data_IF_636457547377
#
_entry.id   IF_636457547377
#
_cell.length_a   1.000
_cell.length_b   1.000
_cell.length_c   1.000
_cell.angle_alpha   90.00
_cell.angle_beta   90.00
_cell.angle_gamma   90.00
#
_symmetry.space_group_name_H-M   'P 1'
#
loop_
_entity.id
_entity.type
_entity.pdbx_description
1 polymer ?
#
# COMPACT_ATOMS: atom_id res chain seq x y z
N UNK A 1 -65.88 0.07 -50.25
CA UNK A 1 -65.00 0.30 -51.57
C UNK A 1 -63.71 0.73 -50.93
N UNK A 2 -63.11 -0.39 -51.67
CA UNK A 2 -61.51 -0.28 -52.10
C UNK A 2 -60.87 0.33 -50.99
N UNK A 3 -59.73 -1.00 -51.03
CA UNK A 3 -58.14 -1.69 -51.20
C UNK A 3 -57.37 -0.43 -51.06
N UNK A 4 -56.49 -0.81 -49.79
CA UNK A 4 -55.16 -1.62 -49.84
C UNK A 4 -54.28 -0.70 -50.63
N UNK A 5 -53.13 -0.53 -50.38
CA UNK A 5 -51.79 -0.65 -50.83
C UNK A 5 -50.45 -0.90 -49.85
N UNK A 6 -49.81 -1.56 -49.48
CA UNK A 6 -48.54 -1.64 -48.84
C UNK A 6 -47.57 -1.02 -50.50
N UNK A 7 -46.88 -0.33 -49.37
CA UNK A 7 -45.68 -0.12 -49.80
C UNK A 7 -44.14 -0.38 -49.31
N UNK A 8 -43.41 -1.87 -49.18
CA UNK A 8 -42.07 -1.69 -49.10
C UNK A 8 -41.43 -0.53 -50.37
N UNK A 9 -40.45 0.56 -49.59
CA UNK A 9 -39.24 0.69 -50.40
C UNK A 9 -38.06 0.99 -50.24
N UNK A 10 -37.46 0.08 -50.34
CA UNK A 10 -35.74 -0.15 -50.28
C UNK A 10 -35.36 1.16 -50.47
N UNK A 11 -34.39 1.73 -49.69
CA UNK A 11 -32.90 3.11 -50.03
C UNK A 11 -32.15 1.93 -49.61
N UNK A 12 -31.03 2.04 -50.27
CA UNK A 12 -29.25 1.18 -49.65
C UNK A 12 -28.92 2.88 -49.41
N UNK A 13 -28.55 2.69 -48.62
CA UNK A 13 -27.60 3.67 -47.55
C UNK A 13 -26.12 2.82 -48.24
N UNK A 14 -25.61 4.37 -47.98
CA UNK A 14 -23.45 4.19 -48.45
C UNK A 14 -23.22 4.40 -46.61
N UNK A 15 -22.55 3.20 -46.85
CA UNK A 15 -21.82 3.27 -45.54
C UNK A 15 -20.51 4.45 -45.57
N UNK A 16 -20.81 5.39 -44.63
CA UNK A 16 -19.44 6.19 -44.49
C UNK A 16 -18.69 5.87 -43.11
N UNK A 17 -17.63 5.14 -43.08
CA UNK A 17 -16.60 4.36 -42.18
C UNK A 17 -15.78 5.63 -41.77
N UNK A 18 -16.57 6.65 -41.02
CA UNK A 18 -15.54 7.65 -40.01
C UNK A 18 -14.90 6.77 -38.85
N UNK A 19 -14.01 6.14 -39.17
CA UNK A 19 -12.99 5.91 -38.04
C UNK A 19 -12.96 6.83 -36.78
N UNK A 20 -13.31 6.38 -35.83
CA UNK A 20 -13.05 7.64 -34.28
C UNK A 20 -12.00 6.41 -34.02
N UNK A 21 -10.70 6.81 -34.07
CA UNK A 21 -9.38 5.87 -33.17
C UNK A 21 -9.33 6.85 -31.97
N UNK A 22 -10.16 6.32 -30.79
CA UNK A 22 -9.88 6.47 -29.48
C UNK A 22 -8.95 6.14 -28.68
N UNK A 23 -7.95 6.74 -29.19
CA UNK A 23 -6.70 6.84 -27.99
C UNK A 23 -7.05 6.37 -26.85
N UNK A 24 -7.45 5.06 -26.21
CA UNK A 24 -7.86 4.61 -25.02
C UNK A 24 -6.01 4.89 -24.50
N UNK A 25 -5.29 5.47 -24.26
CA UNK A 25 -4.13 5.56 -22.99
C UNK A 25 -4.36 4.16 -22.20
N UNK A 26 -4.09 2.93 -22.88
CA UNK A 26 -4.25 1.88 -21.76
C UNK A 26 -3.20 2.32 -20.91
N UNK A 27 -3.82 2.20 -19.44
CA UNK A 27 -2.31 2.48 -18.43
C UNK A 27 -1.78 1.01 -18.31
N UNK A 28 -0.45 0.78 -18.34
CA UNK A 28 -0.13 -0.47 -18.35
C UNK A 28 -0.78 -1.27 -17.29
N UNK A 29 -1.89 -1.96 -17.49
CA UNK A 29 -2.13 -2.83 -16.43
C UNK A 29 -0.55 -3.69 -16.62
N UNK A 30 -0.10 -3.69 -14.85
CA UNK A 30 1.18 -4.17 -14.85
C UNK A 30 0.69 -5.73 -15.16
N UNK A 31 1.50 -6.46 -16.75
CA UNK A 31 1.21 -7.76 -17.10
C UNK A 31 1.98 -8.58 -16.01
N UNK A 32 1.30 -9.04 -15.44
CA UNK A 32 1.57 -10.36 -14.84
C UNK A 32 2.86 -11.22 -15.66
N UNK A 33 3.47 -10.48 -15.22
CA UNK A 33 4.92 -11.04 -16.03
C UNK A 33 5.86 -12.20 -15.31
N UNK A 34 5.05 -13.75 -15.78
CA UNK A 34 5.50 -14.69 -15.09
C UNK A 34 7.10 -14.96 -14.75
N UNK A 35 7.86 -13.74 -15.05
CA UNK A 35 9.07 -13.73 -14.46
C UNK A 35 9.44 -12.80 -13.14
N UNK A 36 9.45 -13.53 -11.73
CA UNK A 36 9.15 -13.06 -10.23
C UNK A 36 10.77 -12.38 -10.60
N UNK A 37 10.90 -10.89 -10.27
CA UNK A 37 12.55 -10.54 -9.99
C UNK A 37 13.26 -11.46 -9.01
N UNK A 38 14.48 -11.44 -9.21
CA UNK A 38 15.76 -12.51 -8.20
C UNK A 38 15.58 -11.49 -7.09
N UNK A 39 15.41 -12.64 -5.61
CA UNK A 39 15.73 -11.50 -4.90
C UNK A 39 17.20 -10.81 -4.45
N UNK A 40 16.75 -9.88 -4.01
CA UNK A 40 17.62 -8.48 -3.82
C UNK A 40 18.56 -8.58 -2.32
N UNK A 41 19.58 -9.12 -2.46
CA UNK A 41 20.52 -8.86 -1.19
C UNK A 41 20.59 -7.75 -0.44
N UNK A 42 20.40 -7.45 0.53
CA UNK A 42 20.09 -6.14 1.65
C UNK A 42 21.08 -5.79 2.44
N UNK A 43 21.50 -7.22 2.81
CA UNK A 43 22.91 -7.28 3.82
C UNK A 43 22.84 -9.08 3.91
N UNK A 44 23.98 -9.28 4.73
CA UNK A 44 23.96 -10.71 4.75
C UNK A 44 22.96 -12.12 5.92
N UNK A 45 21.93 -11.35 6.00
CA UNK A 45 21.13 -11.43 6.67
C UNK A 45 19.18 -11.26 6.16
N UNK A 46 19.36 -10.33 5.54
CA UNK A 46 18.54 -10.06 4.76
C UNK A 46 18.44 -9.98 3.49
N UNK A 47 17.14 -10.20 2.48
CA UNK A 47 16.71 -10.12 0.96
C UNK A 47 15.01 -9.23 0.81
N UNK A 48 15.32 -8.61 -0.10
CA UNK A 48 14.27 -8.03 -0.53
C UNK A 48 13.48 -9.04 -1.94
N UNK A 49 12.10 -9.20 -1.37
CA UNK A 49 11.62 -10.20 -2.50
C UNK A 49 10.39 -9.02 -3.25
N UNK A 50 9.85 -9.62 -4.39
CA UNK A 50 8.55 -9.23 -4.62
C UNK A 50 7.75 -9.82 -4.87
N UNK A 51 6.39 -9.59 -4.54
CA UNK A 51 5.06 -10.96 -4.82
C UNK A 51 4.23 -9.75 -4.71
N UNK A 52 3.88 -10.01 -6.43
CA UNK A 52 2.48 -9.67 -6.57
C UNK A 52 2.88 -7.82 -7.20
N UNK A 53 3.75 -7.74 -7.02
CA UNK A 53 4.08 -6.17 -7.24
C UNK A 53 4.57 -5.22 -5.68
N UNK A 54 4.39 -6.46 -4.64
CA UNK A 54 3.97 -6.00 -2.85
C UNK A 54 5.81 -6.29 -2.69
N UNK A 55 6.69 -5.25 -1.79
CA UNK A 55 7.61 -5.74 -1.32
C UNK A 55 7.73 -6.88 0.37
N UNK A 56 8.35 -7.94 -0.10
CA UNK A 56 8.56 -8.59 1.26
C UNK A 56 9.95 -9.01 1.76
N UNK A 57 10.42 -8.66 3.08
CA UNK A 57 11.56 -8.38 3.76
C UNK A 57 11.67 -9.82 4.13
N UNK A 58 12.74 -10.44 3.45
CA UNK A 58 13.05 -12.15 4.50
C UNK A 58 14.24 -11.57 5.40
N UNK A 59 14.35 -12.05 6.87
CA UNK A 59 15.36 -12.28 7.54
C UNK A 59 16.00 -13.44 7.73
N UNK A 60 16.80 -14.32 7.57
CA UNK A 60 17.34 -15.46 7.88
C UNK A 60 17.85 -15.27 9.50
N UNK A 61 17.22 -16.12 10.29
CA UNK A 61 18.62 -16.35 11.58
C UNK A 61 18.14 -17.86 11.87
N UNK A 62 19.07 -18.32 12.83
CA UNK A 62 18.93 -19.31 13.31
C UNK A 62 18.14 -20.77 13.29
N UNK A 63 17.11 -19.79 13.83
CA UNK A 63 15.75 -20.70 13.57
C UNK A 63 14.97 -20.92 12.46
N UNK A 64 15.26 -20.36 11.31
CA UNK A 64 14.81 -19.88 9.83
C UNK A 64 14.46 -18.74 9.35
N UNK A 65 13.29 -18.33 9.29
CA UNK A 65 13.19 -17.19 8.30
C UNK A 65 12.12 -16.21 9.51
N UNK A 66 12.30 -15.08 9.30
CA UNK A 66 11.10 -13.71 9.62
C UNK A 66 10.82 -13.08 8.59
N UNK A 67 9.87 -12.67 8.40
CA UNK A 67 9.07 -11.94 7.24
C UNK A 67 8.57 -10.63 7.27
N UNK A 68 9.18 -9.80 6.73
CA UNK A 68 7.91 -8.59 7.15
C UNK A 68 6.63 -8.73 5.58
N UNK A 69 6.31 -8.57 6.02
CA UNK A 69 4.54 -8.40 4.92
C UNK A 69 4.75 -10.08 4.54
N UNK A 70 3.72 -10.69 3.54
CA UNK A 70 3.51 -11.90 3.10
C UNK A 70 3.11 -11.87 1.38
N UNK A 71 2.92 -10.42 1.09
CA UNK A 71 2.42 -9.92 -0.66
C UNK A 71 1.32 -11.32 -0.59
N UNK A 72 0.30 -10.37 -1.56
CA UNK A 72 -0.78 -11.30 -2.30
C UNK A 72 -1.07 -12.68 -2.05
N UNK A 73 -2.45 -13.20 -2.06
CA UNK A 73 -2.32 -14.72 -1.89
C UNK A 73 -2.31 -15.24 -3.00
N UNK A 74 -2.21 -14.86 -4.22
CA UNK A 74 -2.39 -15.46 -5.57
C UNK A 74 -0.66 -15.76 -5.70
N UNK A 75 0.24 -14.74 -4.84
CA UNK A 75 1.92 -15.18 -5.02
C UNK A 75 2.25 -15.50 -4.24
N UNK A 76 1.72 -16.31 -3.22
CA UNK A 76 2.08 -17.19 -2.23
C UNK A 76 2.91 -18.65 -2.01
N UNK A 77 2.91 -18.83 -3.15
CA UNK A 77 3.86 -20.35 -3.82
C UNK A 77 5.12 -19.63 -3.96
N UNK A 78 4.91 -19.19 -4.92
CA UNK A 78 6.30 -18.29 -5.44
C UNK A 78 6.88 -17.60 -4.27
N UNK A 79 6.42 -16.69 -3.84
CA UNK A 79 6.86 -16.27 -2.54
C UNK A 79 7.75 -16.92 -1.82
N UNK A 80 7.17 -18.05 -1.23
CA UNK A 80 7.77 -19.25 -0.21
C UNK A 80 8.80 -19.85 -0.83
N UNK A 81 8.78 -20.54 -2.51
CA UNK A 81 9.90 -20.54 -3.34
C UNK A 81 11.19 -19.71 -3.24
N UNK A 82 10.98 -18.35 -3.15
CA UNK A 82 12.15 -17.45 -3.52
C UNK A 82 12.79 -17.04 -1.98
N UNK A 83 11.90 -17.11 -0.98
CA UNK A 83 12.37 -17.14 0.66
C UNK A 83 13.00 -18.57 0.72
N UNK A 84 12.94 -19.34 0.08
CA UNK A 84 13.61 -20.21 -0.17
C UNK A 84 15.18 -20.81 -0.15
N UNK A 85 14.95 -20.10 -1.97
CA UNK A 85 16.42 -19.84 -2.63
C UNK A 85 17.28 -18.97 -1.83
N UNK A 86 16.77 -17.78 -1.25
CA UNK A 86 17.27 -16.80 -0.76
C UNK A 86 18.16 -16.78 0.23
N UNK A 87 17.27 -17.49 1.16
CA UNK A 87 17.42 -17.64 2.81
C UNK A 87 17.96 -19.23 2.50
N UNK A 88 18.04 -19.92 1.73
CA UNK A 88 18.35 -21.54 2.32
C UNK A 88 17.42 -22.63 3.14
N UNK A 89 16.09 -22.07 3.93
CA UNK A 89 15.36 -22.57 4.98
C UNK A 89 14.09 -21.91 4.18
N UNK A 90 12.82 -22.91 3.87
CA UNK A 90 11.66 -22.78 4.15
C UNK A 90 11.06 -22.93 5.34
N UNK A 91 11.18 -22.66 6.32
CA UNK A 91 10.72 -22.22 7.50
C UNK A 91 10.38 -21.09 7.85
N UNK A 92 9.91 -20.66 7.67
CA UNK A 92 8.80 -19.19 8.67
C UNK A 92 8.41 -19.44 10.18
N UNK A 93 9.11 -18.55 10.64
CA UNK A 93 8.77 -18.74 11.99
C UNK A 93 8.05 -17.45 12.74
N UNK A 94 8.36 -16.65 11.99
CA UNK A 94 7.48 -15.18 12.36
C UNK A 94 6.92 -14.40 10.72
N UNK A 95 6.40 -13.31 10.91
CA UNK A 95 5.61 -12.22 10.19
C UNK A 95 5.13 -11.58 10.54
N UNK A 96 5.51 -10.04 10.10
CA UNK A 96 5.32 -8.79 10.50
C UNK A 96 4.06 -8.53 9.57
N UNK A 97 3.24 -8.30 10.16
CA UNK A 97 2.13 -7.49 8.86
C UNK A 97 2.20 -5.93 9.16
N UNK A 98 2.71 -5.25 8.37
CA UNK A 98 2.77 -3.78 8.25
C UNK A 98 1.14 -3.06 8.44
N UNK A 99 0.36 -3.49 7.60
CA UNK A 99 -0.94 -3.43 7.61
C UNK A 99 -2.22 -4.78 7.27
N UNK A 100 -3.33 -3.91 7.34
CA UNK A 100 -3.91 -5.35 6.94
C UNK A 100 -5.02 -5.74 5.54
N UNK A 101 -3.76 -5.09 4.48
CA UNK A 101 -4.56 -4.86 3.17
C UNK A 101 -3.71 -6.06 2.63
N UNK A 102 -4.32 -6.76 1.79
CA UNK A 102 -4.08 -8.10 0.91
C UNK A 102 -2.91 -8.45 0.52
N UNK A 103 -2.27 -7.32 0.00
CA UNK A 103 -0.82 -7.62 -0.33
C UNK A 103 -0.01 -7.41 0.31
N UNK A 104 -0.24 -7.24 1.84
CA UNK A 104 0.99 -7.29 2.64
C UNK A 104 0.52 -8.65 3.64
N UNK A 105 -1.12 -8.90 3.56
CA UNK A 105 -1.31 -10.38 4.73
C UNK A 105 -1.96 -11.63 3.66
N UNK A 106 -1.94 -11.49 2.43
CA UNK A 106 -2.93 -12.48 1.96
C UNK A 106 -1.96 -13.69 1.78
N UNK A 107 -0.64 -14.24 2.07
CA UNK A 107 -0.03 -15.09 2.28
C UNK A 107 0.35 -15.82 3.52
N UNK A 108 -0.24 -14.94 4.73
CA UNK A 108 -0.36 -15.41 6.00
C UNK A 108 -1.43 -16.85 6.11
N UNK A 109 -2.30 -17.17 5.17
CA UNK A 109 -2.67 -18.56 5.47
C UNK A 109 -2.09 -19.60 4.89
N UNK A 110 -0.91 -19.46 4.56
CA UNK A 110 0.30 -20.22 3.75
C UNK A 110 1.30 -20.78 5.13
N UNK A 111 1.26 -19.55 5.73
CA UNK A 111 2.60 -19.48 7.27
C UNK A 111 2.01 -20.40 7.90
N UNK A 112 2.18 -22.00 7.68
CA UNK A 112 1.80 -22.74 9.21
C UNK A 112 2.60 -22.34 10.58
N UNK A 113 2.23 -22.38 11.35
CA UNK A 113 2.74 -22.17 13.08
C UNK A 113 3.54 -20.95 13.01
N UNK A 114 3.57 -20.23 11.76
CA UNK A 114 4.21 -18.86 12.37
C UNK A 114 3.73 -17.66 13.23
N UNK A 115 4.47 -17.66 13.92
CA UNK A 115 3.72 -15.81 14.94
C UNK A 115 3.43 -14.98 14.07
N UNK A 116 2.38 -14.76 14.33
CA UNK A 116 1.90 -12.94 12.99
C UNK A 116 2.22 -12.03 13.69
N UNK A 117 2.82 -10.77 13.94
CA UNK A 117 3.32 -9.46 14.70
C UNK A 117 2.25 -8.60 14.07
N UNK A 118 1.74 -7.88 14.77
CA UNK A 118 0.66 -6.61 14.04
C UNK A 118 0.43 -5.76 15.23
N UNK A 119 -0.40 -4.53 14.76
CA UNK A 119 -1.07 -3.78 15.34
C UNK A 119 -2.04 -4.47 15.49
N UNK A 120 -2.68 -4.26 16.71
CA UNK A 120 -4.19 -4.79 16.99
C UNK A 120 -5.24 -4.49 16.03
N UNK A 121 -5.40 -3.14 15.52
CA UNK A 121 -6.36 -2.55 14.03
C UNK A 121 -5.78 -3.62 13.24
N UNK A 122 -5.16 -4.19 12.99
CA UNK A 122 -5.19 -4.95 11.73
C UNK A 122 -5.47 -6.24 11.54
N UNK A 123 -5.59 -7.18 13.16
CA UNK A 123 -6.23 -8.36 13.45
C UNK A 123 -7.16 -8.11 13.65
N UNK A 124 -8.41 -6.87 14.27
CA UNK A 124 -9.33 -6.59 14.07
C UNK A 124 -9.56 -6.40 12.74
N UNK A 125 -9.31 -5.71 11.90
CA UNK A 125 -9.69 -5.61 10.53
C UNK A 125 -10.06 -6.86 9.68
N UNK A 126 -8.97 -7.80 9.79
CA UNK A 126 -8.94 -9.18 9.52
C UNK A 126 -9.83 -9.77 10.04
N UNK A 127 -11.00 -9.67 11.13
CA UNK A 127 -11.96 -10.41 11.30
C UNK A 127 -13.53 -10.51 10.55
N UNK A 128 -13.30 -9.61 9.70
CA UNK A 128 -14.38 -9.06 8.73
C UNK A 128 -14.13 -9.12 7.36
N UNK A 129 -15.14 -9.21 6.56
CA UNK A 129 -15.04 -8.99 4.99
C UNK A 129 -15.05 -6.92 5.00
N UNK A 130 -13.97 -6.51 4.59
CA UNK A 130 -13.66 -4.82 3.96
C UNK A 130 -13.90 -4.73 2.38
N UNK A 131 -14.45 -3.97 2.47
CA UNK A 131 -13.78 -3.10 1.19
C UNK A 131 -12.05 -2.49 1.16
N UNK A 132 -11.35 -2.90 0.32
CA UNK A 132 -9.97 -1.87 0.30
C UNK A 132 -9.72 -1.01 -0.98
N UNK A 133 -9.80 0.20 -0.29
CA UNK A 133 -9.24 0.85 -1.20
C UNK A 133 -8.46 1.48 -2.22
N UNK A 134 -7.86 1.65 -3.62
CA UNK A 134 -9.88 2.63 -4.03
C UNK A 134 -10.32 1.97 -4.96
N UNK A 135 -10.17 0.40 -5.56
CA UNK A 135 -10.90 -0.65 -6.26
C UNK A 135 -12.21 -1.02 -5.09
N UNK A 136 -12.49 -1.06 -3.33
CA UNK A 136 -13.16 -1.27 -3.27
C UNK A 136 -13.39 -3.02 -2.82
N UNK A 137 -12.36 -3.68 -3.44
CA UNK A 137 -12.57 -5.04 -3.74
C UNK A 137 -12.92 -5.67 -1.94
N UNK A 138 -13.84 -6.54 -1.42
CA UNK A 138 -13.95 -7.40 -0.45
C UNK A 138 -12.45 -7.73 -0.40
N UNK A 139 -12.06 -7.50 1.19
CA UNK A 139 -10.88 -8.79 1.37
C UNK A 139 -11.58 -9.09 2.86
N UNK A 140 -11.44 -10.30 3.30
CA UNK A 140 -11.12 -10.92 4.50
C UNK A 140 -12.95 -11.59 4.41
N UNK A 141 -13.54 -12.18 5.35
CA UNK A 141 -12.52 -12.72 6.77
C UNK A 141 -11.32 -13.80 6.65
N UNK A 142 -10.17 -13.25 7.02
CA UNK A 142 -9.15 -14.33 7.46
C UNK A 142 -9.62 -15.25 8.26
N UNK A 143 -9.02 -16.54 7.75
CA UNK A 143 -9.58 -17.47 8.62
C UNK A 143 -8.45 -17.47 10.25
N UNK A 144 -8.98 -18.01 11.51
CA UNK A 144 -8.32 -17.72 12.56
C UNK A 144 -6.84 -17.45 12.95
N UNK A 145 -6.33 -18.90 11.76
CA UNK A 145 -4.92 -19.10 12.10
C UNK A 145 -3.87 -18.30 10.87
N UNK A 146 -4.64 -17.54 10.14
CA UNK A 146 -3.90 -16.57 9.13
C UNK A 146 -4.17 -14.81 9.72
N UNK A 147 -4.82 -14.69 10.81
CA UNK A 147 -4.85 -13.62 11.67
C UNK A 147 -3.61 -13.48 12.70
N UNK A 148 -3.13 -12.20 12.87
CA UNK A 148 -2.39 -11.66 13.67
C UNK A 148 -2.62 -12.57 14.99
N UNK A 149 -1.68 -12.95 15.89
CA UNK A 149 -1.45 -13.92 16.78
C UNK A 149 -0.27 -12.92 18.23
N UNK A 150 0.31 -12.54 17.88
CA UNK A 150 1.11 -11.48 18.84
C UNK A 150 0.71 -10.11 18.46
N UNK A 151 -0.05 -9.34 19.14
CA UNK A 151 0.21 -7.96 18.82
C UNK A 151 0.09 -7.00 19.89
N UNK A 152 0.03 -5.48 19.37
CA UNK A 152 0.57 -4.33 20.39
C UNK A 152 -0.44 -3.54 19.82
N UNK A 153 -0.43 -2.12 20.61
CA UNK A 153 -1.56 -1.02 20.55
C UNK A 153 -0.38 0.06 20.27
N UNK A 154 0.78 0.00 21.24
CA UNK A 154 1.32 1.78 21.42
C UNK A 154 2.88 1.66 21.27
N UNK A 155 3.94 2.65 21.34
CA UNK A 155 5.16 2.34 21.12
C UNK A 155 6.00 1.58 20.34
N UNK A 156 6.85 1.55 20.84
CA UNK A 156 8.24 0.74 19.88
C UNK A 156 7.98 -0.88 20.46
N UNK A 157 8.62 -1.25 20.17
CA UNK A 157 9.14 -2.89 20.96
C UNK A 157 10.74 -3.25 20.08
N UNK A 158 11.34 -4.46 21.06
CA UNK A 158 12.37 -4.61 20.42
C UNK A 158 12.33 -6.48 20.48
N UNK A 159 12.78 -6.82 19.20
CA UNK A 159 12.87 -8.53 19.21
C UNK A 159 14.86 -8.61 19.09
N UNK A 160 14.92 -9.76 18.95
CA UNK A 160 16.12 -10.41 18.60
C UNK A 160 15.58 -11.62 17.56
N UNK A 161 16.31 -11.29 16.13
CA UNK A 161 16.53 -12.67 15.33
C UNK A 161 18.10 -12.45 15.17
N UNK A 162 18.50 -13.95 15.60
CA UNK A 162 20.05 -14.33 15.26
C UNK A 162 20.91 -12.94 16.07
N UNK A 163 21.78 -12.92 14.93
CA UNK A 163 22.46 -11.39 15.74
C UNK A 163 21.90 -9.83 15.38
N UNK A 164 20.74 -10.17 14.84
CA UNK A 164 20.00 -8.93 13.70
C UNK A 164 19.18 -8.34 15.14
N UNK A 165 19.15 -6.94 15.58
CA UNK A 165 18.42 -6.47 16.41
C UNK A 165 16.97 -5.16 15.41
N UNK A 166 16.06 -6.08 15.94
CA UNK A 166 15.22 -5.72 14.91
C UNK A 166 14.11 -4.72 15.85
N UNK A 167 13.69 -3.43 15.88
CA UNK A 167 12.67 -2.90 16.43
C UNK A 167 11.66 -2.35 15.70
N UNK A 168 10.07 -2.30 15.83
CA UNK A 168 8.94 -2.30 15.28
C UNK A 168 7.97 -1.14 16.33
N UNK A 169 7.28 -0.43 15.28
CA UNK A 169 6.59 0.47 16.34
C UNK A 169 5.21 0.90 15.29
N UNK A 170 4.38 1.62 16.18
CA UNK A 170 3.55 1.98 15.46
C UNK A 170 2.67 3.52 14.90
N UNK A 171 2.21 3.46 13.54
CA UNK A 171 2.55 4.89 12.88
C UNK A 171 0.93 4.99 12.96
N UNK A 172 0.79 6.06 14.23
CA UNK A 172 -0.70 6.07 14.37
C UNK A 172 -1.99 6.74 12.86
N UNK A 173 -2.57 6.52 12.56
CA UNK A 173 -3.82 6.71 11.39
C UNK A 173 -2.80 7.22 10.16
N UNK A 174 -1.80 6.40 9.70
CA UNK A 174 -1.04 7.01 8.78
C UNK A 174 -1.60 6.58 7.42
N UNK A 175 -1.53 5.39 6.85
CA UNK A 175 -2.25 4.97 5.97
C UNK A 175 -3.61 4.17 5.85
N UNK A 176 -3.51 3.85 7.15
CA UNK A 176 -4.53 2.41 8.07
C UNK A 176 -4.09 3.18 9.55
N UNK A 177 -5.29 2.73 10.37
CA UNK A 177 -5.15 3.07 11.86
C UNK A 177 -4.01 1.45 12.42
N UNK A 178 -3.50 1.00 11.10
CA UNK A 178 -2.73 -0.38 11.88
C UNK A 178 -1.53 -0.48 11.99
N UNK A 179 -1.40 0.82 11.01
CA UNK A 179 0.54 0.79 10.12
C UNK A 179 1.84 0.32 11.02
N UNK A 180 2.20 -0.43 10.83
CA UNK A 180 3.48 -0.44 11.99
C UNK A 180 4.92 -0.60 10.91
N UNK A 181 5.97 0.00 11.69
CA UNK A 181 7.05 -0.01 10.29
C UNK A 181 8.35 -0.90 11.11
N UNK A 182 9.16 -1.99 10.89
CA UNK A 182 10.13 -2.57 11.25
C UNK A 182 11.68 -2.47 10.81
N UNK A 183 12.25 -2.14 11.68
CA UNK A 183 13.56 -1.57 11.59
C UNK A 183 14.57 -2.64 12.10
N UNK A 184 15.65 -3.55 11.20
CA UNK A 184 16.42 -3.74 11.11
C UNK A 184 17.94 -2.92 11.27
N UNK A 185 18.43 -3.09 12.51
CA UNK A 185 19.26 -2.19 13.16
C UNK A 185 20.57 -2.18 12.63
N UNK A 186 21.31 -3.50 12.61
CA UNK A 186 22.44 -3.79 12.38
C UNK A 186 22.80 -3.79 10.80
N UNK A 187 21.32 -4.09 10.01
CA UNK A 187 21.54 -3.74 8.69
C UNK A 187 21.29 -2.85 7.92
N UNK A 188 20.76 -1.90 9.09
CA UNK A 188 20.08 -0.48 8.46
C UNK A 188 19.54 -0.62 7.20
N UNK A 189 18.12 -1.18 7.62
CA UNK A 189 16.82 -1.77 6.84
C UNK A 189 15.80 -1.28 7.60
N UNK A 190 15.17 0.00 6.84
CA UNK A 190 13.74 0.28 7.61
C UNK A 190 12.64 0.04 6.52
N UNK A 191 11.56 -1.06 6.85
CA UNK A 191 10.04 -1.86 6.34
C UNK A 191 9.36 -0.51 6.67
N UNK A 192 8.48 0.02 5.99
CA UNK A 192 7.72 1.13 6.38
C UNK A 192 6.20 1.07 5.63
N UNK A 193 6.08 -0.06 5.09
CA UNK A 193 4.64 -0.29 4.71
C UNK A 193 3.83 1.01 4.08
N UNK A 194 2.70 0.85 4.11
CA UNK A 194 1.68 1.91 3.53
C UNK A 194 1.91 3.36 3.58
N UNK A 195 2.28 3.89 4.21
CA UNK A 195 2.63 5.28 4.82
C UNK A 195 3.57 5.72 3.66
N UNK A 196 4.59 4.89 3.07
CA UNK A 196 5.58 5.28 2.38
C UNK A 196 5.83 4.70 0.95
N UNK A 197 5.15 5.89 -0.22
CA UNK A 197 5.06 5.36 -1.83
C UNK A 197 6.25 5.64 -2.54
N UNK A 198 6.74 4.72 -3.42
CA UNK A 198 7.70 4.86 -4.51
C UNK A 198 7.16 5.12 -5.96
N UNK A 199 5.68 4.46 -6.39
CA UNK A 199 5.26 4.72 -7.27
C UNK A 199 3.78 5.55 -7.38
N UNK A 200 4.09 6.43 -7.73
CA UNK A 200 2.31 6.89 -7.45
C UNK A 200 2.07 7.35 -6.07
N UNK A 201 0.84 7.93 -6.28
CA UNK A 201 0.06 8.42 -4.91
C UNK A 201 -0.16 7.64 -4.01
N UNK A 202 0.17 7.97 -2.48
CA UNK A 202 -0.19 6.35 -1.75
C UNK A 202 -1.85 6.53 -1.90
N UNK A 203 -2.10 5.49 -1.31
CA UNK A 203 -3.26 5.74 -0.96
C UNK A 203 -3.56 6.25 0.91
N UNK A 204 -4.97 6.41 0.81
CA UNK A 204 -5.29 7.04 2.44
C UNK A 204 -6.64 6.25 2.46
N UNK A 205 -6.58 4.91 3.62
CA UNK A 205 -7.74 4.21 3.72
C UNK A 205 -9.05 4.85 4.78
N UNK A 206 -9.60 5.81 4.18
CA UNK A 206 -10.43 6.72 5.43
C UNK A 206 -11.46 5.58 6.38
N UNK A 207 -11.81 4.31 5.53
CA UNK A 207 -12.36 3.54 6.45
C UNK A 207 -11.94 2.83 7.63
N UNK A 208 -10.65 2.28 7.57
CA UNK A 208 -9.57 2.09 8.49
C UNK A 208 -8.56 3.15 9.29
N UNK A 209 -9.95 3.92 9.25
CA UNK A 209 -8.76 5.70 9.64
C UNK A 209 -7.66 6.50 9.49
N UNK A 210 -7.47 5.93 8.03
CA UNK A 210 -6.28 6.22 7.80
C UNK A 210 -6.76 8.12 7.39
N UNK A 211 -5.36 9.20 7.31
CA UNK A 211 -5.48 10.62 7.62
C UNK A 211 -3.95 10.84 7.00
N UNK A 212 -4.43 11.93 5.95
CA UNK A 212 -2.62 12.79 5.86
C UNK A 212 -2.06 13.05 6.83
N UNK A 213 -2.85 13.90 8.19
CA UNK A 213 -1.89 14.12 8.98
C UNK A 213 -0.91 13.27 9.27
N UNK A 214 -2.14 12.18 9.74
CA UNK A 214 -1.14 10.76 9.87
C UNK A 214 -0.45 10.35 9.35
N UNK A 215 -0.43 10.45 8.34
CA UNK A 215 0.37 9.94 7.32
C UNK A 215 1.70 10.32 7.36
N UNK A 216 1.69 12.50 7.36
CA UNK A 216 2.61 13.14 7.39
C UNK A 216 3.94 12.90 8.76
N UNK A 217 2.77 12.68 9.49
CA UNK A 217 3.14 12.42 11.23
C UNK A 217 4.19 10.97 11.21
N UNK A 218 3.64 10.05 10.86
CA UNK A 218 3.82 8.76 10.10
C UNK A 218 5.36 8.83 9.34
N UNK A 219 5.43 9.60 8.32
CA UNK A 219 6.54 9.59 8.02
C UNK A 219 7.98 10.46 8.50
N UNK A 220 7.49 11.47 9.36
CA UNK A 220 8.09 11.91 10.34
C UNK A 220 9.06 11.28 11.53
N UNK A 221 7.83 10.38 11.88
CA UNK A 221 8.70 9.52 12.86
C UNK A 221 9.40 7.94 12.05
N UNK A 222 9.20 8.07 10.97
CA UNK A 222 10.04 7.20 10.02
C UNK A 222 11.41 7.90 9.76
N UNK A 223 11.47 8.96 9.40
CA UNK A 223 12.57 9.86 9.29
C UNK A 223 13.58 10.16 10.19
N UNK A 224 13.11 10.04 11.67
CA UNK A 224 13.93 10.05 13.46
C UNK A 224 14.69 8.64 13.54
N UNK A 225 13.65 7.47 12.67
CA UNK A 225 14.47 6.40 13.13
C UNK A 225 15.77 6.42 11.85
N UNK A 226 15.30 6.28 10.93
CA UNK A 226 16.40 6.40 9.83
C UNK A 226 17.57 7.48 9.95
N UNK A 227 18.93 7.14 9.41
CA UNK A 227 20.30 7.87 8.74
C UNK A 227 20.01 7.90 7.63
N UNK A 228 20.89 8.40 6.78
CA UNK A 228 21.45 9.24 6.04
C UNK A 228 21.56 7.27 4.94
N UNK A 229 21.82 6.50 5.51
CA UNK A 229 22.62 5.16 4.53
C UNK A 229 21.01 4.30 5.09
N UNK A 230 20.18 4.56 5.70
CA UNK A 230 19.40 4.02 5.75
C UNK A 230 18.83 3.06 4.89
N UNK A 231 18.45 1.74 4.34
CA UNK A 231 17.49 1.70 2.79
C UNK A 231 16.44 1.75 3.82
N UNK A 232 15.68 2.49 3.02
CA UNK A 232 13.84 2.49 3.16
C UNK A 232 13.23 1.57 2.30
N UNK A 233 12.62 0.23 2.83
CA UNK A 233 11.85 -0.86 2.16
C UNK A 233 10.10 -0.04 2.14
N UNK A 234 9.47 0.85 1.14
CA UNK A 234 7.81 0.72 1.34
C UNK A 234 7.20 -0.45 0.85
N UNK A 235 5.93 0.11 1.08
CA UNK A 235 5.40 -1.21 0.39
C UNK A 235 5.03 -2.29 -1.13
N UNK A 236 5.76 -1.31 -2.06
CA UNK A 236 5.97 -1.36 -3.03
C UNK A 236 6.78 -0.72 -3.83
N UNK A 237 7.80 -1.23 -4.60
CA UNK A 237 8.41 -0.52 -5.79
C UNK A 237 10.19 -0.36 -5.53
N UNK A 238 10.88 0.40 -5.66
CA UNK A 238 12.49 0.37 -5.13
C UNK A 238 12.47 0.72 -4.41
N UNK A 239 13.81 0.77 -3.56
CA UNK A 239 14.49 1.06 -2.78
C UNK A 239 14.54 2.65 -2.31
N UNK A 240 14.55 3.08 -1.32
CA UNK A 240 14.22 4.37 -0.57
C UNK A 240 15.17 5.19 0.09
N UNK A 241 15.37 6.32 0.16
CA UNK A 241 16.35 6.61 1.16
C UNK A 241 15.28 8.06 1.91
N UNK A 242 16.54 8.27 3.14
CA UNK A 242 15.34 9.13 3.79
C UNK A 242 15.09 10.56 3.37
N UNK A 243 16.21 11.08 2.37
CA UNK A 243 15.74 12.11 1.64
C UNK A 243 14.21 11.89 0.80
N UNK A 244 14.36 10.73 0.39
CA UNK A 244 13.34 10.57 -0.41
C UNK A 244 11.58 10.69 0.92
N UNK A 245 11.82 10.22 2.23
CA UNK A 245 11.18 10.60 3.12
C UNK A 245 10.61 11.89 3.22
N UNK A 246 12.19 12.87 3.36
CA UNK A 246 11.91 13.95 3.82
C UNK A 246 10.88 14.60 2.70
N UNK A 247 11.78 14.56 1.09
CA UNK A 247 10.59 15.13 -0.12
C UNK A 247 9.14 14.40 0.46
N UNK A 248 8.54 13.45 0.49
CA UNK A 248 7.40 13.17 0.45
C UNK A 248 6.80 13.58 1.55
N UNK A 249 7.24 14.02 2.82
CA UNK A 249 7.06 14.37 4.19
C UNK A 249 6.51 16.42 3.87
N UNK A 250 7.20 17.04 2.87
CA UNK A 250 7.59 18.18 2.43
C UNK A 250 5.76 18.54 1.61
N UNK A 251 6.23 17.37 0.45
CA UNK A 251 4.63 17.56 -0.36
C UNK A 251 3.29 17.32 -0.10
N UNK A 252 3.26 16.11 0.95
CA UNK A 252 2.04 16.00 1.72
C UNK A 252 1.51 17.33 2.31
N UNK A 253 2.59 17.61 3.08
CA UNK A 253 2.49 18.94 4.14
C UNK A 253 2.16 20.23 3.12
N UNK A 254 2.44 20.18 2.02
CA UNK A 254 2.01 21.31 1.45
C UNK A 254 1.02 21.30 0.61
N UNK A 255 0.64 19.86 0.37
CA UNK A 255 -0.59 19.52 -0.11
C UNK A 255 -1.79 20.19 0.36
N UNK A 256 -1.83 18.87 1.50
CA UNK A 256 -2.57 19.24 3.47
C UNK A 256 -2.70 20.90 3.78
N UNK A 257 -1.92 21.63 3.70
CA UNK A 257 -1.89 22.98 3.96
C UNK A 257 -2.68 23.83 3.40
N UNK A 258 -2.63 23.34 1.87
CA UNK A 258 -3.44 23.84 0.32
C UNK A 258 -4.90 23.61 0.84
N UNK A 259 -5.05 22.10 0.63
CA UNK A 259 -6.78 21.61 1.11
C UNK A 259 -7.20 22.46 2.55
N UNK A 260 -6.87 22.27 3.13
CA UNK A 260 -7.32 22.96 4.89
C UNK A 260 -7.67 24.76 4.75
N UNK A 261 -6.87 25.32 3.24
CA UNK A 261 -7.04 26.62 3.25
C UNK A 261 -8.10 26.60 2.60
N UNK A 262 -8.61 25.84 1.68
CA UNK A 262 -9.46 25.93 0.52
C UNK A 262 -10.51 25.80 1.56
N UNK A 263 -10.63 24.59 2.13
CA UNK A 263 -11.87 24.09 2.88
C UNK A 263 -12.07 25.19 3.72
N UNK A 264 -11.09 25.96 4.53
CA UNK A 264 -11.93 27.21 5.33
C UNK A 264 -12.27 28.51 4.87
N UNK A 265 -12.42 28.32 3.46
CA UNK A 265 -13.05 29.30 2.40
C UNK A 265 -14.13 28.79 2.05
N UNK A 266 -14.54 27.38 2.56
CA UNK A 266 -15.98 27.26 2.41
C UNK A 266 -16.02 26.17 0.80
N UNK A 267 -14.96 25.72 0.38
CA UNK A 267 -14.69 24.98 -0.88
C UNK A 267 -15.28 23.22 -0.62
N UNK A 268 -15.88 22.73 -1.07
CA UNK A 268 -16.38 21.57 -1.54
C UNK A 268 -14.88 20.63 -1.81
N UNK A 269 -15.19 19.24 -1.63
CA UNK A 269 -13.74 18.37 -2.70
C UNK A 269 -14.53 18.29 -4.04
N UNK A 270 -15.01 18.67 -4.78
CA UNK A 270 -14.87 18.93 -6.38
C UNK A 270 -14.60 19.98 -6.77
N UNK A 271 -14.72 21.09 -5.89
CA UNK A 271 -14.42 22.36 -5.97
C UNK A 271 -12.50 22.19 -5.90
N UNK A 272 -12.11 21.51 -4.84
CA UNK A 272 -10.82 21.34 -4.51
C UNK A 272 -9.57 20.80 -5.73
N UNK A 273 -10.91 19.49 -6.00
CA UNK A 273 -10.20 18.97 -7.07
C UNK A 273 -9.61 19.67 -8.19
N UNK A 274 -10.48 20.02 -9.03
CA UNK A 274 -10.67 21.48 -9.49
C UNK A 274 -9.76 22.25 -9.70
N UNK A 275 -9.06 22.46 -8.26
CA UNK A 275 -8.08 23.75 -8.08
C UNK A 275 -6.66 23.11 -8.05
N UNK A 276 -6.67 21.62 -8.04
CA UNK A 276 -5.25 20.81 -8.28
C UNK A 276 -4.38 21.17 -7.51
N UNK A 277 -4.38 21.08 -5.68
CA UNK A 277 -3.40 21.41 -4.78
C UNK A 277 -2.34 21.05 -5.20
N UNK A 278 -2.07 19.79 -6.01
CA UNK A 278 -1.37 18.57 -6.24
C UNK A 278 -0.56 18.93 -7.51
N UNK A 279 -1.09 19.88 -8.42
CA UNK A 279 -0.30 20.03 -10.00
C UNK A 279 1.08 19.98 -10.20
N UNK A 280 1.59 20.50 -9.41
CA UNK A 280 3.47 20.47 -9.62
C UNK A 280 4.12 19.21 -9.06
N UNK A 281 3.22 18.16 -8.59
CA UNK A 281 3.64 16.56 -8.15
C UNK A 281 3.66 15.77 -9.54
N UNK A 282 2.17 16.38 -9.89
CA UNK A 282 1.75 15.13 -11.04
C UNK A 282 3.06 14.48 -11.83
N UNK A 283 3.60 15.60 -12.73
CA UNK A 283 4.54 14.98 -13.29
C UNK A 283 5.26 13.54 -12.80
N UNK A 284 5.48 13.66 -11.69
CA UNK A 284 6.62 12.71 -10.78
C UNK A 284 5.04 11.50 -10.46
N UNK A 285 3.85 11.76 -9.79
CA UNK A 285 3.04 11.12 -9.13
C UNK A 285 1.97 10.46 -9.93
N UNK A 286 1.67 11.09 -11.21
CA UNK A 286 0.51 10.80 -12.18
C UNK A 286 -0.72 11.78 -11.48
N UNK A 287 -2.03 11.75 -12.20
CA UNK A 287 -2.89 11.88 -12.05
C UNK A 287 -3.49 12.39 -10.55
N UNK A 288 -3.39 13.20 -9.97
CA UNK A 288 -3.73 13.35 -8.36
C UNK A 288 -5.32 13.15 -7.62
N UNK A 289 -6.44 13.00 -8.56
CA UNK A 289 -7.57 13.15 -8.49
C UNK A 289 -8.26 12.62 -7.28
N UNK A 290 -7.77 11.29 -7.13
CA UNK A 290 -8.08 10.23 -6.52
C UNK A 290 -7.59 10.07 -4.72
N UNK A 291 -6.08 10.71 -4.90
CA UNK A 291 -5.48 11.00 -3.79
C UNK A 291 -6.09 12.47 -2.90
N UNK A 292 -6.07 13.62 -4.10
CA UNK A 292 -7.14 14.83 -3.32
C UNK A 292 -8.32 14.37 -2.77
N UNK A 293 -9.30 13.48 -3.32
CA UNK A 293 -10.60 13.29 -3.17
C UNK A 293 -10.30 12.53 -1.71
N UNK A 294 -9.39 11.56 -1.68
CA UNK A 294 -8.93 10.46 -0.15
C UNK A 294 -8.66 11.31 0.47
N UNK A 295 -7.95 12.40 0.73
CA UNK A 295 -7.26 13.57 1.11
C UNK A 295 -7.99 14.88 2.10
N UNK A 296 -8.89 15.12 1.04
CA UNK A 296 -9.72 16.46 1.46
C UNK A 296 -10.75 15.35 2.41
N UNK A 297 -11.32 14.19 2.41
CA UNK A 297 -12.77 13.53 2.96
C UNK A 297 -11.92 13.24 4.61
N UNK A 298 -10.66 12.50 4.39
CA UNK A 298 -9.56 12.19 5.76
C UNK A 298 -9.09 13.59 6.56
N UNK A 299 -9.41 14.60 6.05
CA UNK A 299 -9.34 15.93 6.74
C UNK A 299 -10.69 16.43 6.98
N UNK A 300 -11.66 16.05 5.91
CA UNK A 300 -13.25 16.58 6.83
C UNK A 300 -13.91 15.78 7.98
N UNK A 301 -13.68 14.78 7.90
CA UNK A 301 -13.94 13.66 9.35
C UNK A 301 -12.90 14.01 10.34
N UNK A 302 -11.70 14.73 10.46
CA UNK A 302 -10.87 14.55 11.18
C UNK A 302 -11.87 16.23 11.83
N UNK A 303 -11.66 17.05 11.19
CA UNK A 303 -12.40 18.61 11.56
C UNK A 303 -13.53 18.58 11.48
N UNK A 304 -14.67 17.96 11.08
CA UNK A 304 -15.88 17.97 11.30
C UNK A 304 -16.81 16.97 12.27
N UNK A 305 -15.67 16.08 13.03
CA UNK A 305 -16.31 14.27 13.06
C UNK A 305 -17.81 14.72 13.58
N UNK A 306 -18.77 15.59 13.92
CA UNK A 306 -20.18 15.42 13.89
C UNK A 306 -21.18 15.80 12.59
N UNK A 307 -20.63 16.48 11.23
CA UNK A 307 -21.09 16.42 10.21
C UNK A 307 -21.90 14.99 9.15
#
# INVERSE_FOLDING_TARGET
>A
MTRSANRRSFIKTVIGAATAASLARLHPALAVGTSAAPAQKLSDTLWLLVSGGANVVACRDPAGVALVDGGPEAGSRELLRQVTEATGSAKVHTVFNTHWHPDQTGSNQHLEGAKIIAHENTRLWLQYANPVPPQNALYGPLPPKARPNDTFFYDSKDIQFGEEPVQYGYLMQAHTDGDIYVYFRKSNVLVTGGPVSAAGWPVIDIRSNGWIVGLIDGIRTLAGVANDQTKIIPANGPVLTKADLLAQQQMYSTISARMQKMMRQGLGVQEVIAKNPAAEYEAKWGDSKVFTDMAFRSLWGHMAPDS
#
